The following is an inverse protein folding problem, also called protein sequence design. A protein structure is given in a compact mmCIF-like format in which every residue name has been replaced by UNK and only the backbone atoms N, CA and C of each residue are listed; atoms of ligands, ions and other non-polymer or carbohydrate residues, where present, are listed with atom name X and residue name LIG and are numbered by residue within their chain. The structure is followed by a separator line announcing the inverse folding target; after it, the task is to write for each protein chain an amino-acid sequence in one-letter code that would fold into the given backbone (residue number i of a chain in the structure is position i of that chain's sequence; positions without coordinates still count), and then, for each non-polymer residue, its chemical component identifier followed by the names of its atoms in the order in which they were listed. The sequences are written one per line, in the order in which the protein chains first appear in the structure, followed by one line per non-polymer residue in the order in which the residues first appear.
data_IF_383533974141
#
_entry.id   IF_383533974141
#
_cell.length_a   1.000
_cell.length_b   1.000
_cell.length_c   1.000
_cell.angle_alpha   90.00
_cell.angle_beta   90.00
_cell.angle_gamma   90.00
#
_symmetry.space_group_name_H-M   'P 1'
#
loop_
_entity.id
_entity.type
_entity.pdbx_description
1 polymer ?
#
# COMPACT_ATOMS: atom_id res chain seq x y z
N UNK A 1 -7.40 -3.29 -13.04
CA UNK A 1 -6.61 -4.21 -14.39
C UNK A 1 -7.32 -5.42 -14.91
N UNK A 2 -7.69 -5.70 -16.25
CA UNK A 2 -8.33 -6.02 -16.98
C UNK A 2 -10.44 -6.48 -16.55
N UNK A 3 -11.24 -5.33 -16.23
CA UNK A 3 -12.28 -5.11 -15.85
C UNK A 3 -13.17 -5.66 -16.94
N UNK A 4 -14.38 -6.22 -16.62
CA UNK A 4 -15.21 -6.78 -17.68
C UNK A 4 -15.72 -5.35 -18.41
N UNK A 5 -16.01 -5.79 -20.28
CA UNK A 5 -16.28 -4.63 -20.80
C UNK A 5 -17.25 -3.91 -20.22
N UNK A 6 -17.16 -2.01 -20.07
CA UNK A 6 -18.39 -0.89 -19.77
C UNK A 6 -19.51 -1.25 -20.63
N UNK A 7 -20.67 -1.74 -20.21
CA UNK A 7 -21.56 -1.41 -21.02
C UNK A 7 -22.44 -0.09 -20.75
N UNK A 8 -23.49 0.09 -21.46
CA UNK A 8 -24.34 0.96 -20.94
C UNK A 8 -24.81 1.49 -19.69
N UNK A 9 -25.05 0.22 -19.12
CA UNK A 9 -25.86 0.04 -17.86
C UNK A 9 -24.75 0.54 -16.76
N UNK A 10 -23.13 0.49 -17.30
CA UNK A 10 -22.55 1.05 -15.98
C UNK A 10 -22.87 2.34 -16.21
N UNK A 11 -22.94 3.29 -17.33
CA UNK A 11 -23.22 4.78 -17.62
C UNK A 11 -24.26 5.23 -17.09
N UNK A 12 -25.47 4.26 -17.09
CA UNK A 12 -27.28 4.51 -16.42
C UNK A 12 -26.57 4.98 -14.98
N UNK A 13 -25.99 3.56 -14.22
CA UNK A 13 -26.17 3.36 -12.90
C UNK A 13 -24.67 4.63 -12.16
N UNK A 14 -24.09 5.09 -12.92
CA UNK A 14 -23.17 6.49 -12.79
C UNK A 14 -23.89 7.48 -12.71
N UNK A 15 -24.52 7.88 -12.79
CA UNK A 15 -25.34 8.87 -12.87
C UNK A 15 -24.58 10.69 -13.16
N UNK A 16 -24.56 11.32 -11.95
CA UNK A 16 -23.95 12.03 -11.56
C UNK A 16 -22.53 12.27 -12.02
N UNK A 17 -21.80 10.70 -11.62
CA UNK A 17 -20.44 10.25 -12.06
C UNK A 17 -20.04 9.67 -13.09
N UNK A 18 -21.36 9.83 -14.43
CA UNK A 18 -20.55 9.20 -15.31
C UNK A 18 -19.34 9.69 -16.26
N UNK A 19 -18.68 10.49 -15.65
CA UNK A 19 -17.28 11.30 -15.94
C UNK A 19 -16.33 10.00 -15.74
N UNK A 20 -15.91 9.74 -14.71
CA UNK A 20 -15.61 9.06 -13.63
C UNK A 20 -15.12 7.45 -14.68
N UNK A 21 -16.46 6.69 -15.05
CA UNK A 21 -16.73 5.42 -15.93
C UNK A 21 -16.02 6.10 -17.00
N UNK A 22 -16.72 6.96 -17.95
CA UNK A 22 -16.00 7.60 -19.35
C UNK A 22 -13.95 7.72 -19.26
N UNK A 23 -13.42 8.53 -17.88
CA UNK A 23 -11.93 8.58 -17.38
C UNK A 23 -11.41 7.30 -17.37
N UNK A 24 -12.44 6.30 -17.11
CA UNK A 24 -11.36 4.84 -16.42
C UNK A 24 -10.41 4.58 -16.98
N UNK A 25 -9.69 4.39 -17.26
CA UNK A 25 -8.29 3.67 -17.38
C UNK A 25 -7.90 1.95 -16.89
N UNK A 26 -7.41 1.66 -18.21
CA UNK A 26 -7.24 0.04 -17.97
C UNK A 26 -5.82 0.12 -18.34
N UNK A 27 -5.46 -1.08 -17.35
CA UNK A 27 -3.88 -1.00 -17.48
C UNK A 27 -3.86 -2.74 -17.18
N UNK A 28 -2.81 -3.52 -18.14
CA UNK A 28 -2.57 -4.80 -17.98
C UNK A 28 -1.85 -5.41 -16.62
N UNK A 29 -0.98 -4.44 -15.75
CA UNK A 29 -0.49 -4.99 -14.65
C UNK A 29 -0.71 -4.02 -13.49
N UNK A 30 -0.65 -4.19 -12.62
CA UNK A 30 -0.65 -3.17 -11.40
C UNK A 30 0.79 -2.07 -11.31
N UNK A 31 1.68 -2.74 -11.89
CA UNK A 31 3.21 -2.20 -12.09
C UNK A 31 3.16 -1.20 -13.10
N UNK A 32 2.15 -1.18 -14.23
CA UNK A 32 1.90 -0.05 -15.16
C UNK A 32 1.30 0.89 -14.43
N UNK A 33 0.26 0.55 -13.85
CA UNK A 33 -0.27 1.65 -13.31
C UNK A 33 0.18 2.26 -12.13
N UNK A 34 1.10 1.58 -11.38
CA UNK A 34 1.90 2.36 -10.11
C UNK A 34 2.81 3.37 -10.62
N UNK A 35 3.85 2.93 -12.13
CA UNK A 35 4.57 3.31 -12.57
C UNK A 35 4.23 4.67 -13.51
N UNK A 36 2.86 4.63 -13.91
CA UNK A 36 2.38 5.51 -14.74
C UNK A 36 1.48 6.65 -14.02
N UNK A 37 1.01 6.41 -12.84
CA UNK A 37 0.49 7.28 -11.79
C UNK A 37 1.33 7.66 -10.89
N UNK A 38 2.51 7.27 -10.73
CA UNK A 38 3.68 7.37 -9.65
C UNK A 38 2.58 7.46 -8.26
N UNK A 39 2.19 6.21 -8.14
CA UNK A 39 2.02 6.06 -7.02
C UNK A 39 2.76 6.32 -5.78
N UNK A 40 2.05 6.60 -4.54
CA UNK A 40 3.32 6.73 -3.27
C UNK A 40 3.05 5.76 -2.70
N UNK A 41 1.63 5.56 -2.02
CA UNK A 41 1.27 4.03 -1.76
C UNK A 41 0.04 3.54 -1.90
N UNK A 42 0.14 2.32 -1.41
CA UNK A 42 -0.64 1.06 -1.82
C UNK A 42 -1.29 0.48 -0.95
N UNK A 43 -3.09 0.35 -1.01
CA UNK A 43 -3.67 0.18 0.07
C UNK A 43 -4.98 -0.97 -0.45
N UNK A 44 -4.59 -2.20 -0.01
CA UNK A 44 -5.12 -3.30 -0.35
C UNK A 44 -6.51 -3.46 0.58
N UNK A 45 -7.45 -3.92 0.10
CA UNK A 45 -8.41 -4.26 0.96
C UNK A 45 -8.85 -5.66 1.41
N UNK A 46 -8.67 -5.91 2.53
CA UNK A 46 -9.23 -7.58 2.78
C UNK A 46 -10.60 -7.59 3.84
N UNK A 47 -11.17 -8.99 3.15
CA UNK A 47 -12.32 -9.57 4.04
C UNK A 47 -12.22 -9.95 5.60
N UNK A 48 -11.02 -10.54 5.20
CA UNK A 48 -10.49 -11.67 6.21
C UNK A 48 -8.84 -11.18 6.94
N UNK A 49 -9.28 -10.18 8.07
CA UNK A 49 -8.12 -10.21 8.50
C UNK A 49 -6.98 -11.24 9.15
N UNK A 50 -6.13 -11.38 8.74
CA UNK A 50 -4.75 -12.15 9.39
C UNK A 50 -4.91 -12.07 10.58
N UNK A 51 -5.34 -13.53 11.29
CA UNK A 51 -4.02 -12.94 12.91
C UNK A 51 -3.33 -12.43 13.19
N UNK A 52 -2.80 -12.13 14.51
CA UNK A 52 -1.10 -11.59 14.70
C UNK A 52 -0.04 -12.45 14.35
N UNK A 53 -0.35 -14.12 14.08
CA UNK A 53 0.70 -14.89 13.41
C UNK A 53 0.61 -14.77 11.85
N UNK A 54 -0.26 -13.95 11.28
CA UNK A 54 -0.34 -14.16 9.85
C UNK A 54 0.33 -12.69 9.41
N UNK A 55 1.53 -12.36 9.43
CA UNK A 55 2.07 -11.03 9.14
C UNK A 55 1.68 -10.57 7.72
N UNK A 56 1.08 -10.82 7.03
CA UNK A 56 0.94 -10.77 5.44
C UNK A 56 -0.17 -9.87 5.89
N UNK A 57 -1.35 -10.24 6.33
CA UNK A 57 -2.79 -9.58 6.37
C UNK A 57 -3.05 -9.01 7.58
N UNK A 58 -1.77 -8.17 8.16
CA UNK A 58 -2.19 -7.56 9.56
C UNK A 58 -2.96 -6.42 8.57
N UNK A 59 -4.09 -5.90 8.94
CA UNK A 59 -4.53 -4.44 8.76
C UNK A 59 -4.75 -3.75 9.82
N UNK A 60 -5.50 -2.44 8.72
CA UNK A 60 -5.81 -1.53 10.22
C UNK A 60 -7.37 -1.08 9.84
N UNK A 61 -7.95 -0.48 10.19
CA UNK A 61 -9.28 0.34 10.31
C UNK A 61 -9.39 1.43 9.73
N UNK A 62 -11.06 1.65 8.68
CA UNK A 62 -11.05 2.33 7.67
C UNK A 62 -10.87 3.81 8.29
N UNK A 63 -11.09 4.43 9.67
CA UNK A 63 -10.84 4.80 10.58
C UNK A 63 -9.49 5.28 10.46
N UNK A 64 -8.98 4.35 10.72
CA UNK A 64 -7.24 4.73 10.91
C UNK A 64 -6.73 5.13 10.23
N UNK A 65 -6.95 4.34 8.88
CA UNK A 65 -6.82 5.12 7.41
C UNK A 65 -7.02 6.17 7.16
N UNK A 66 -8.26 6.64 6.88
CA UNK A 66 -8.51 8.01 7.42
C UNK A 66 -7.39 9.07 7.91
N UNK A 67 -7.35 8.52 9.61
CA UNK A 67 -6.08 9.55 9.85
C UNK A 67 -5.01 9.43 9.48
N UNK A 68 -4.96 8.08 8.21
CA UNK A 68 -3.17 8.57 8.50
C UNK A 68 -2.87 8.59 6.78
N UNK A 69 -4.18 9.30 6.25
CA UNK A 69 -4.21 9.36 4.73
C UNK A 69 -3.87 10.95 4.60
N UNK A 70 -3.18 11.64 5.38
CA UNK A 70 -2.92 13.04 5.04
C UNK A 70 -1.96 13.53 4.45
N UNK A 71 -1.54 12.60 3.20
CA UNK A 71 -0.13 12.66 2.59
C UNK A 71 -0.17 13.28 1.88
N UNK A 72 0.59 14.26 1.15
CA UNK A 72 0.48 14.75 -0.19
C UNK A 72 1.04 13.35 -1.00
N UNK A 73 0.50 12.73 -2.04
CA UNK A 73 0.67 12.31 -3.16
C UNK A 73 -0.08 11.30 -3.55
N UNK A 74 -0.14 10.25 -5.02
CA UNK A 74 -1.27 9.71 -4.96
C UNK A 74 -0.99 8.03 -4.60
N UNK A 75 -2.50 7.88 -3.92
CA UNK A 75 -2.61 6.55 -3.32
C UNK A 75 -3.49 6.19 -3.94
N UNK A 76 -2.88 4.23 -4.23
CA UNK A 76 -3.92 3.55 -4.68
C UNK A 76 -4.76 2.91 -3.93
N UNK A 77 -5.82 2.78 -4.17
CA UNK A 77 -7.21 1.86 -3.11
C UNK A 77 -7.14 0.59 -4.02
N UNK A 78 -6.77 -0.54 -3.80
CA UNK A 78 -6.91 -1.78 -4.46
C UNK A 78 -7.98 -2.10 -4.19
N UNK A 79 -9.00 -2.66 -4.51
CA UNK A 79 -10.39 -3.62 -4.14
C UNK A 79 -9.96 -5.04 -4.86
N UNK A 80 -10.47 -6.00 -4.71
CA UNK A 80 -10.12 -7.33 -4.75
C UNK A 80 -11.62 -7.55 -5.50
N UNK A 81 -11.20 -8.86 -6.21
CA UNK A 81 -12.57 -9.61 -7.16
C UNK A 81 -13.82 -9.49 -6.33
N UNK A 82 -14.94 -9.32 -6.75
CA UNK A 82 -16.14 -9.58 -5.78
C UNK A 82 -16.37 -11.09 -5.23
N UNK A 83 -15.75 -12.73 -6.18
CA UNK A 83 -15.67 -13.82 -5.32
C UNK A 83 -14.37 -14.22 -4.42
N UNK A 84 -13.29 -13.73 -4.87
CA UNK A 84 -11.90 -14.21 -4.38
C UNK A 84 -11.00 -12.85 -3.93
N UNK A 85 -11.09 -12.11 -3.48
CA UNK A 85 -10.77 -10.65 -3.20
C UNK A 85 -8.95 -10.18 -4.00
N UNK A 86 -8.79 -10.00 -3.06
CA UNK A 86 -6.98 -9.62 -3.16
C UNK A 86 -6.48 -10.94 -3.76
N UNK A 87 -5.47 -11.21 -4.34
CA UNK A 87 -4.75 -12.61 -4.00
C UNK A 87 -3.51 -12.35 -3.09
N UNK A 88 -2.42 -13.38 -2.87
CA UNK A 88 -1.66 -13.14 -2.29
C UNK A 88 -0.36 -12.42 -3.05
N UNK A 89 -0.20 -12.25 -3.96
CA UNK A 89 0.55 -12.12 -4.79
C UNK A 89 0.42 -10.22 -4.63
N UNK A 90 -1.22 -10.16 -5.04
CA UNK A 90 -1.38 -8.22 -5.05
C UNK A 90 -1.72 -7.85 -3.59
N UNK A 91 -1.57 -8.64 -2.49
CA UNK A 91 -1.27 -8.46 -0.75
C UNK A 91 0.12 -7.78 -0.51
N UNK A 92 0.75 -8.58 -1.15
CA UNK A 92 2.63 -8.62 -1.03
C UNK A 92 2.88 -7.08 -1.56
N UNK A 93 1.97 -6.80 -2.79
CA UNK A 93 2.27 -5.80 -2.79
C UNK A 93 2.14 -4.40 -2.49
N UNK A 94 0.93 -4.32 -1.08
CA UNK A 94 0.34 -3.60 -0.81
C UNK A 94 1.52 -3.21 0.16
N UNK A 95 1.26 -1.71 0.33
CA UNK A 95 2.03 -1.22 1.81
C UNK A 95 0.95 -1.28 3.30
N UNK A 96 0.04 -1.02 2.82
CA UNK A 96 -1.12 -0.90 3.84
C UNK A 96 -2.14 -2.07 4.02
N UNK A 97 -2.74 -2.73 4.51
CA UNK A 97 -4.05 -3.45 4.72
C UNK A 97 -4.98 -2.93 5.19
N UNK A 98 -6.62 -2.73 4.52
CA UNK A 98 -7.65 -2.47 5.73
C UNK A 98 -8.83 -3.42 5.33
N UNK A 99 -9.08 -3.64 6.60
CA UNK A 99 -10.50 -4.66 6.54
C UNK A 99 -11.67 -3.93 7.31
N UNK A 100 -13.20 -4.08 7.14
CA UNK A 100 -14.33 -3.47 7.72
C UNK A 100 -14.49 -4.34 8.81
N UNK A 101 -14.37 -3.91 9.72
CA UNK A 101 -14.87 -4.37 11.13
C UNK A 101 -16.14 -5.19 10.41
N UNK A 102 -16.86 -6.46 10.55
CA UNK A 102 -17.95 -6.94 10.42
C UNK A 102 -18.22 -8.20 11.14
N UNK A 103 -19.31 -9.02 11.57
CA UNK A 103 -19.73 -9.83 11.59
C UNK A 103 -18.69 -11.22 11.66
N UNK A 104 -18.20 -12.11 12.74
CA UNK A 104 -17.28 -13.18 12.59
C UNK A 104 -18.11 -14.47 11.88
N UNK A 105 -19.23 -14.49 11.73
CA UNK A 105 -20.48 -15.13 10.96
C UNK A 105 -20.25 -14.87 9.50
N UNK A 106 -20.37 -13.32 9.12
CA UNK A 106 -20.04 -13.00 7.88
C UNK A 106 -19.19 -11.86 7.72
N UNK A 107 -17.84 -11.97 7.69
CA UNK A 107 -16.77 -11.31 7.28
C UNK A 107 -16.77 -10.38 5.78
N UNK A 108 -17.58 -11.34 5.17
CA UNK A 108 -17.60 -10.46 3.38
C UNK A 108 -18.45 -9.46 3.45
N UNK A 109 -18.30 -8.43 2.98
CA UNK A 109 -19.06 -7.20 2.57
C UNK A 109 -19.15 -6.89 0.65
N UNK A 110 -20.06 -6.33 -0.01
CA UNK A 110 -20.04 -6.21 -1.09
C UNK A 110 -18.81 -5.13 -1.53
N UNK A 111 -18.63 -4.94 -2.47
CA UNK A 111 -17.22 -4.30 -2.83
C UNK A 111 -17.87 -2.84 -2.85
N UNK A 112 -18.90 -2.19 -3.29
CA UNK A 112 -19.51 -1.13 -2.97
C UNK A 112 -19.83 -0.42 -1.61
N UNK A 113 -20.56 -1.02 -1.11
CA UNK A 113 -20.43 -0.75 0.45
C UNK A 113 -19.43 -1.05 0.83
N UNK A 114 -18.65 -1.38 0.90
CA UNK A 114 -16.97 -1.51 1.06
C UNK A 114 -16.07 -0.26 0.85
N UNK A 115 -16.23 0.26 -0.48
CA UNK A 115 -15.84 1.15 -0.64
C UNK A 115 -16.23 2.65 -0.01
N UNK A 116 -17.47 2.47 -0.11
CA UNK A 116 -18.43 3.53 0.52
C UNK A 116 -17.86 3.72 1.83
N UNK A 117 -17.93 3.04 2.58
CA UNK A 117 -17.19 2.83 4.27
C UNK A 117 -15.61 3.82 3.88
N UNK A 118 -14.71 2.90 3.21
CA UNK A 118 -13.53 3.51 3.14
C UNK A 118 -13.68 5.17 2.77
N UNK A 119 -13.93 5.33 1.57
CA UNK A 119 -14.54 6.56 0.86
C UNK A 119 -14.97 7.66 1.86
N UNK A 120 -15.92 7.58 3.00
CA UNK A 120 -16.15 8.00 3.58
C UNK A 120 -15.28 8.32 4.97
N UNK A 121 -14.95 7.68 5.43
CA UNK A 121 -13.70 7.97 6.88
C UNK A 121 -12.14 8.34 5.95
N UNK A 122 -11.98 8.08 4.76
CA UNK A 122 -10.61 9.02 3.96
C UNK A 122 -11.54 10.34 3.99
N UNK A 123 -12.70 10.58 3.58
CA UNK A 123 -13.36 12.24 3.48
C UNK A 123 -13.56 12.91 4.42
N UNK A 124 -14.17 12.19 5.90
CA UNK A 124 -14.55 13.01 6.98
C UNK A 124 -12.98 13.24 7.86
N UNK A 125 -11.91 12.31 7.79
CA UNK A 125 -10.97 13.03 8.04
C UNK A 125 -9.84 13.61 7.41
N UNK A 126 -10.22 14.21 6.11
CA UNK A 126 -9.37 15.27 5.26
C UNK A 126 -9.32 16.45 5.87
N UNK A 127 -10.84 16.80 6.73
CA UNK A 127 -10.72 17.94 7.11
C UNK A 127 -10.03 17.94 8.64
N UNK A 128 -9.30 17.58 9.08
CA UNK A 128 -8.46 17.40 10.68
C UNK A 128 -7.11 17.75 10.74
N UNK A 129 -6.40 17.69 9.58
CA UNK A 129 -5.01 18.56 9.48
C UNK A 129 -4.25 19.14 8.76
N UNK A 130 -4.18 20.85 8.58
CA UNK A 130 -3.34 21.38 8.09
C UNK A 130 -1.90 21.21 7.77
N UNK A 131 -1.55 20.19 7.38
CA UNK A 131 0.30 19.79 7.54
C UNK A 131 0.25 20.32 5.84
N UNK A 132 0.05 21.29 5.71
CA UNK A 132 0.28 22.03 4.12
C UNK A 132 1.97 22.25 3.88
N UNK A 133 2.72 22.22 5.08
CA UNK A 133 4.47 22.26 4.63
C UNK A 133 4.98 21.32 4.62
N UNK A 134 4.96 20.28 5.33
CA UNK A 134 6.02 18.77 5.18
C UNK A 134 5.99 18.55 3.56
N UNK A 135 7.60 18.48 3.82
CA UNK A 135 7.93 17.92 2.24
C UNK A 135 8.15 16.14 2.65
N UNK A 136 7.17 15.16 2.16
CA UNK A 136 7.09 13.89 2.12
C UNK A 136 7.50 13.84 1.07
N UNK A 137 8.72 12.59 1.53
CA UNK A 137 9.05 11.59 0.84
C UNK A 137 8.31 11.08 -0.30
N UNK A 138 9.13 11.20 -1.73
CA UNK A 138 8.32 10.95 -2.94
C UNK A 138 8.12 9.15 -2.78
N UNK A 139 7.68 8.81 -3.59
CA UNK A 139 7.43 7.18 -4.26
C UNK A 139 8.78 6.54 -4.59
N UNK A 140 9.64 7.58 -5.33
CA UNK A 140 11.16 7.27 -5.77
C UNK A 140 12.13 6.95 -3.89
N UNK A 141 11.98 8.40 -3.29
CA UNK A 141 12.36 7.74 -2.39
C UNK A 141 12.22 6.73 -1.27
N UNK A 142 10.98 6.37 -0.86
CA UNK A 142 10.50 5.14 -0.13
C UNK A 142 11.22 3.64 -0.83
N UNK A 143 10.95 3.60 -2.16
CA UNK A 143 11.18 2.90 -2.96
C UNK A 143 12.75 2.77 -3.25
N UNK A 144 13.84 3.93 -2.68
CA UNK A 144 15.38 3.27 -2.74
C UNK A 144 15.53 2.88 -1.13
N UNK A 145 14.91 3.34 0.03
CA UNK A 145 14.82 2.98 1.12
C UNK A 145 14.76 1.75 1.32
N UNK A 146 13.77 0.95 0.93
CA UNK A 146 13.13 -0.07 0.85
C UNK A 146 14.02 -0.92 0.13
N UNK A 147 14.62 -0.75 -1.23
CA UNK A 147 15.84 -1.67 -1.98
C UNK A 147 17.28 -1.43 -1.18
N UNK A 148 17.53 -0.18 -0.45
CA UNK A 148 18.26 -0.59 0.50
C UNK A 148 18.28 -1.59 1.42
N UNK A 149 17.84 -1.43 2.31
CA UNK A 149 17.27 -1.83 3.11
C UNK A 149 17.20 -3.65 2.93
N UNK A 150 16.34 -3.98 1.86
CA UNK A 150 16.36 -5.44 1.40
C UNK A 150 17.52 -5.86 1.25
N UNK A 151 18.33 -4.91 0.74
CA UNK A 151 20.05 -5.50 0.11
C UNK A 151 20.67 -5.52 1.27
N UNK A 152 20.46 -4.95 2.37
CA UNK A 152 21.36 -5.47 3.82
C UNK A 152 20.51 -7.16 4.51
N UNK A 153 19.54 -6.79 4.48
CA UNK A 153 18.48 -8.21 4.87
C UNK A 153 19.28 -9.70 3.69
N UNK A 154 19.35 -9.31 2.88
CA UNK A 154 19.53 -10.13 2.17
C UNK A 154 21.25 -10.60 2.30
N UNK A 155 21.98 -9.98 2.82
CA UNK A 155 23.44 -10.17 3.52
C UNK A 155 23.48 -10.54 4.62
N UNK A 156 22.06 -10.81 5.37
CA UNK A 156 22.40 -11.57 7.01
C UNK A 156 21.56 -12.78 6.60
N UNK A 157 22.60 -14.10 7.28
CA UNK A 157 22.36 -14.82 7.45
C UNK A 157 20.74 -15.84 8.05
N UNK A 158 19.64 -15.25 7.34
CA UNK A 158 18.14 -15.78 7.60
C UNK A 158 17.45 -16.75 6.61
N UNK A 159 17.08 -17.78 7.11
CA UNK A 159 16.36 -18.53 6.39
C UNK A 159 15.62 -17.93 5.38
N UNK A 160 15.58 -18.64 4.02
CA UNK A 160 14.96 -18.27 2.50
C UNK A 160 13.81 -17.75 3.06
N UNK A 161 12.55 -18.28 3.59
CA UNK A 161 11.29 -17.84 4.21
C UNK A 161 11.31 -17.09 5.05
N UNK A 162 12.37 -16.55 6.17
CA UNK A 162 12.56 -15.51 7.04
C UNK A 162 12.72 -14.55 6.66
N UNK A 163 13.59 -14.11 5.06
CA UNK A 163 14.36 -13.39 4.54
C UNK A 163 13.00 -12.60 4.07
N UNK A 164 11.89 -13.30 2.95
CA UNK A 164 11.02 -13.18 2.63
C UNK A 164 9.93 -12.31 3.70
N UNK A 165 9.88 -12.80 4.70
CA UNK A 165 8.79 -12.67 5.42
C UNK A 165 9.46 -10.37 5.76
N UNK A 166 10.64 -10.78 6.49
CA UNK A 166 11.45 -9.61 7.12
C UNK A 166 11.53 -8.56 6.08
N UNK A 167 11.56 -9.19 4.38
CA UNK A 167 11.66 -7.86 3.41
C UNK A 167 10.13 -7.53 3.22
N UNK A 168 8.91 -8.15 3.87
CA UNK A 168 7.65 -7.98 3.89
C UNK A 168 7.64 -6.94 4.39
N UNK A 169 7.72 -7.20 5.89
CA UNK A 169 7.61 -6.38 7.36
C UNK A 169 8.31 -4.85 6.83
N UNK A 170 9.42 -4.72 6.77
CA UNK A 170 10.18 -3.81 6.72
C UNK A 170 9.86 -2.94 5.25
N UNK A 171 8.91 -3.34 4.18
CA UNK A 171 8.30 -2.79 3.06
C UNK A 171 7.01 -1.70 3.65
N UNK A 172 5.96 -2.77 4.45
CA UNK A 172 5.09 -2.33 5.09
C UNK A 172 5.24 -0.87 5.99
N UNK A 173 6.72 -1.17 6.85
CA UNK A 173 7.04 0.08 7.46
C UNK A 173 7.23 1.12 7.10
N UNK A 174 8.17 1.00 6.45
CA UNK A 174 8.71 2.35 5.28
C UNK A 174 7.30 2.86 4.46
N UNK A 175 6.41 2.23 3.90
CA UNK A 175 5.16 2.84 3.65
C UNK A 175 4.04 3.04 3.92
N UNK A 176 3.81 2.60 5.64
CA UNK A 176 3.00 2.98 6.34
C UNK A 176 3.36 4.77 6.86
N UNK A 177 4.91 4.56 7.21
CA UNK A 177 5.65 5.82 7.72
C UNK A 177 5.36 6.99 6.98
N UNK A 178 5.16 8.14 7.57
CA UNK A 178 5.18 9.55 7.08
C UNK A 178 6.55 10.17 7.11
N UNK A 179 7.53 9.83 6.38
CA UNK A 179 9.08 9.96 6.50
C UNK A 179 8.91 11.42 5.40
N UNK A 180 9.68 12.54 6.43
CA UNK A 180 10.20 13.59 5.63
C UNK A 180 11.33 13.69 5.09
N UNK A 181 11.26 14.65 3.73
CA UNK A 181 12.55 14.25 3.17
C UNK A 181 13.67 14.51 3.17
N UNK A 182 13.95 15.47 4.90
CA UNK A 182 15.78 15.68 5.08
C UNK A 182 15.39 13.79 6.07
N UNK A 183 14.52 13.45 6.66
CA UNK A 183 14.33 12.09 7.21
C UNK A 183 14.75 10.92 6.49
N UNK A 184 14.21 10.97 5.36
CA UNK A 184 14.43 9.98 4.08
C UNK A 184 16.08 10.24 3.93
N UNK A 185 16.78 11.32 3.43
CA UNK A 185 17.75 11.52 3.43
C UNK A 185 18.97 10.92 4.00
N UNK A 186 18.41 11.30 5.81
CA UNK A 186 19.19 10.94 6.85
C UNK A 186 19.34 9.28 6.53
N UNK A 187 18.25 8.58 6.77
CA UNK A 187 17.55 7.08 6.67
C UNK A 187 18.75 6.02 5.35
N UNK A 188 18.39 7.22 4.13
CA UNK A 188 19.24 6.80 2.89
C UNK A 188 20.91 6.98 3.39
N UNK A 189 21.48 7.57 4.11
CA UNK A 189 22.77 7.77 4.12
C UNK A 189 23.14 7.14 5.19
N UNK A 190 22.36 6.72 6.56
CA UNK A 190 22.57 5.47 7.36
C UNK A 190 22.95 4.29 6.59
N UNK A 191 21.41 3.59 5.70
CA UNK A 191 21.60 2.62 5.26
C UNK A 191 22.48 2.12 4.07
N UNK A 192 23.17 3.07 3.27
CA UNK A 192 24.37 2.74 2.92
C UNK A 192 25.74 2.56 3.52
N UNK A 193 25.66 3.66 4.49
CA UNK A 193 27.22 3.32 5.36
C UNK A 193 27.24 1.58 5.70
N UNK A 194 25.66 1.50 6.30
CA UNK A 194 25.64 0.12 7.05
C UNK A 194 26.01 -0.84 5.63
N UNK A 195 25.70 -0.79 4.60
CA UNK A 195 25.52 -2.08 3.67
C UNK A 195 27.11 -1.83 2.62
N UNK A 196 27.41 -0.50 3.08
CA UNK A 196 28.99 -0.78 2.63
C UNK A 196 29.66 -1.83 3.88
N UNK A 197 29.85 -1.58 5.51
CA UNK A 197 30.43 -1.80 6.25
C UNK A 197 30.35 -3.63 6.27
N UNK A 198 28.66 -4.18 5.81
CA UNK A 198 28.83 -5.33 6.10
C UNK A 198 29.38 -5.98 4.24
N UNK A 199 29.41 -4.71 3.64
CA UNK A 199 30.66 -5.58 2.21
C UNK A 199 31.78 -6.05 2.89
N UNK A 200 32.46 -5.00 3.11
CA UNK A 200 33.92 -4.70 3.64
C UNK A 200 34.51 -5.79 4.74
N UNK A 201 33.26 -6.53 5.89
CA UNK A 201 33.30 -7.75 6.35
C UNK A 201 33.25 -9.33 5.48
N UNK A 202 32.76 -9.15 4.69
CA UNK A 202 32.80 -10.51 3.90
C UNK A 202 33.58 -10.61 2.81
N UNK A 203 34.50 -9.85 2.75
CA UNK A 203 35.80 -9.36 2.02
C UNK A 203 36.93 -9.77 2.94
N UNK A 204 36.78 -9.69 4.09
CA UNK A 204 38.05 -10.11 5.37
C UNK A 204 37.98 -11.85 5.80
N UNK A 205 37.00 -12.15 5.67
CA UNK A 205 36.65 -13.98 5.83
C UNK A 205 37.43 -14.91 4.23
#
# INVERSE_FOLDING_TARGET
INPCKLENDAYYQAMHARELVQDAMIYDTLEEFIEDKKITSIVGTTGTAGGSYNIKRIPITPDELGKTMHVNGNIALLFGREGDGLNNQEIEQCDILVTIPTSDEYPIMNITHAAAIIFYEIFKNKKSYPIDDMDISSYDDKKVLTNLTNEIISKLDYPEHKEKQVKIIVKRIIGRAFIAGRESQTLRGTLKRINTRIKNKTHEE
#
